data_IF_101139347040
#
_entry.id   IF_101139347040
#
_cell.length_a   1.000
_cell.length_b   1.000
_cell.length_c   1.000
_cell.angle_alpha   90.00
_cell.angle_beta   90.00
_cell.angle_gamma   90.00
#
_symmetry.space_group_name_H-M   'P 1'
#
loop_
_entity.id
_entity.type
_entity.pdbx_description
1 polymer ?
#
# COMPACT_ATOMS: atom_id res chain seq x y z
N UNK A 1 -29.58 47.68 0.58
CA UNK A 1 -29.59 46.37 1.40
C UNK A 1 -28.32 44.96 0.87
N UNK A 2 -27.89 45.08 1.59
CA UNK A 2 -26.35 44.29 1.00
C UNK A 2 -26.91 42.91 1.09
N UNK A 3 -27.25 42.07 0.11
CA UNK A 3 -27.44 40.96 0.78
C UNK A 3 -25.78 40.12 0.09
N UNK A 4 -25.92 39.35 1.55
CA UNK A 4 -24.09 38.82 1.62
C UNK A 4 -24.47 37.36 1.39
N UNK A 5 -24.52 37.20 0.10
CA UNK A 5 -24.56 35.71 -0.39
C UNK A 5 -23.26 35.23 -0.06
N UNK A 6 -23.20 34.31 1.41
CA UNK A 6 -22.28 33.61 1.67
C UNK A 6 -22.25 32.42 0.57
N UNK A 7 -21.40 32.54 -0.23
CA UNK A 7 -20.78 31.40 -1.37
C UNK A 7 -20.29 30.54 -0.29
N UNK A 8 -20.93 29.31 0.13
CA UNK A 8 -19.79 28.38 0.78
C UNK A 8 -19.24 26.93 -0.41
N UNK A 9 -18.13 27.92 -0.85
CA UNK A 9 -17.54 26.96 -1.70
C UNK A 9 -17.91 25.24 -1.57
N UNK A 10 -18.37 24.53 -1.85
CA UNK A 10 -18.09 23.23 -1.54
C UNK A 10 -17.00 22.71 -1.00
N UNK A 11 -16.43 22.43 -0.17
CA UNK A 11 -15.71 21.51 0.88
C UNK A 11 -15.25 20.63 -0.22
N UNK A 12 -14.70 20.51 -1.34
CA UNK A 12 -14.13 19.09 -1.91
C UNK A 12 -13.17 18.70 -0.75
N UNK A 13 -14.48 17.22 -0.31
CA UNK A 13 -13.93 16.24 0.81
C UNK A 13 -13.14 15.42 0.08
N UNK A 14 -11.75 16.06 -0.52
CA UNK A 14 -10.60 14.87 -0.72
C UNK A 14 -11.21 13.82 -0.36
N UNK A 15 -11.58 12.42 -0.73
CA UNK A 15 -10.63 11.32 -0.25
C UNK A 15 -9.43 11.28 0.34
N UNK A 16 -9.00 10.62 1.48
CA UNK A 16 -8.29 11.19 2.09
C UNK A 16 -6.94 10.24 0.98
N UNK A 17 -6.17 11.14 0.72
CA UNK A 17 -4.58 10.84 -0.13
C UNK A 17 -3.88 9.83 0.71
N UNK A 18 -4.26 8.41 -0.43
CA UNK A 18 -3.04 7.38 0.42
C UNK A 18 -1.87 7.89 0.51
N UNK A 19 -1.31 7.50 1.67
CA UNK A 19 -0.23 7.68 2.49
C UNK A 19 0.51 6.27 1.76
N UNK A 20 1.73 7.19 1.30
CA UNK A 20 2.73 6.08 0.05
C UNK A 20 3.81 5.33 1.77
N UNK A 21 3.70 3.97 1.49
CA UNK A 21 5.15 3.58 1.81
C UNK A 21 5.71 2.85 1.58
N UNK A 22 6.66 3.36 1.62
CA UNK A 22 8.26 2.78 0.83
C UNK A 22 8.94 1.96 1.69
N UNK A 23 10.27 1.69 0.90
CA UNK A 23 10.97 1.12 1.60
C UNK A 23 11.73 0.89 2.70
N UNK A 24 12.07 2.63 3.04
CA UNK A 24 12.80 3.56 3.87
C UNK A 24 11.53 2.89 5.49
N UNK A 25 10.35 2.87 4.81
CA UNK A 25 9.35 3.18 6.30
C UNK A 25 9.43 1.21 6.57
N UNK A 26 10.20 0.76 6.01
CA UNK A 26 10.25 -1.08 6.36
C UNK A 26 10.61 -0.93 7.97
N UNK A 27 10.26 -1.14 9.14
CA UNK A 27 10.64 -1.58 10.50
C UNK A 27 9.94 -0.21 11.17
N UNK A 28 9.05 1.04 10.33
CA UNK A 28 8.47 2.29 11.11
C UNK A 28 7.06 1.96 11.37
N UNK A 29 6.77 2.58 12.24
CA UNK A 29 4.74 2.64 12.52
C UNK A 29 4.43 3.61 11.37
N UNK A 30 3.67 3.45 10.70
CA UNK A 30 2.91 4.21 10.03
C UNK A 30 1.49 4.69 10.45
N UNK A 31 1.07 6.14 10.95
CA UNK A 31 -0.16 5.98 11.79
C UNK A 31 -1.19 6.45 10.32
N UNK A 32 -2.77 5.83 10.39
CA UNK A 32 -3.78 5.75 9.59
C UNK A 32 -4.70 6.04 10.46
N UNK A 33 -5.16 6.80 10.16
CA UNK A 33 -6.98 7.01 10.29
C UNK A 33 -7.84 5.89 10.27
N UNK A 34 -8.92 5.24 10.78
CA UNK A 34 -9.61 4.23 9.99
C UNK A 34 -10.62 5.05 8.72
N UNK A 35 -10.78 4.20 7.62
CA UNK A 35 -11.33 4.82 6.87
C UNK A 35 -9.91 5.04 5.90
N UNK A 36 -9.12 5.85 6.08
CA UNK A 36 -7.79 5.83 5.34
C UNK A 36 -7.01 4.82 4.80
N UNK A 37 -6.28 5.02 3.67
CA UNK A 37 -5.56 3.79 3.25
C UNK A 37 -4.01 4.60 3.12
N UNK A 38 -2.94 3.55 3.06
CA UNK A 38 -1.70 3.68 2.88
C UNK A 38 -1.36 2.84 1.42
N UNK A 39 -0.60 3.23 0.40
CA UNK A 39 0.09 2.70 -0.65
C UNK A 39 0.87 2.16 -0.96
N UNK A 40 1.52 0.60 -0.95
CA UNK A 40 2.14 0.14 -1.10
C UNK A 40 2.56 0.42 -2.16
N UNK A 41 3.87 0.26 -2.77
CA UNK A 41 4.24 0.06 -4.57
C UNK A 41 5.17 -0.78 -3.89
N UNK A 42 5.56 -1.67 -4.98
CA UNK A 42 6.55 -2.91 -4.54
C UNK A 42 7.56 -3.46 -6.51
N UNK A 43 8.32 -2.95 -6.98
CA UNK A 43 8.55 -4.04 -8.18
C UNK A 43 8.82 -5.00 -8.08
N UNK A 44 8.30 -5.58 -8.77
CA UNK A 44 8.07 -7.31 -8.93
C UNK A 44 8.95 -7.41 -10.29
N UNK A 45 9.15 -8.31 -10.97
CA UNK A 45 9.03 -9.60 -12.40
C UNK A 45 8.98 -10.63 -12.23
N UNK A 46 7.86 -10.73 -12.73
CA UNK A 46 7.35 -12.35 -12.71
C UNK A 46 7.90 -13.33 -13.45
N UNK A 47 9.17 -12.82 -14.46
CA UNK A 47 9.94 -13.44 -15.52
C UNK A 47 10.94 -14.35 -14.88
N UNK A 48 11.44 -13.62 -13.76
CA UNK A 48 12.35 -14.99 -12.37
C UNK A 48 11.63 -15.47 -11.87
N UNK A 49 10.40 -15.73 -11.81
CA UNK A 49 9.45 -16.79 -11.23
C UNK A 49 9.36 -15.99 -9.35
N UNK A 50 9.89 -14.58 -9.26
CA UNK A 50 9.72 -14.46 -7.70
C UNK A 50 8.76 -13.45 -7.48
N UNK A 51 8.00 -13.60 -6.28
CA UNK A 51 6.39 -12.64 -6.00
C UNK A 51 7.09 -12.15 -4.62
N UNK A 52 5.90 -11.47 -4.51
CA UNK A 52 5.45 -10.92 -3.19
C UNK A 52 4.25 -11.34 -2.83
N UNK A 53 4.75 -12.00 -1.25
CA UNK A 53 3.71 -12.70 -0.63
C UNK A 53 3.32 -11.85 0.86
N UNK A 54 2.47 -12.19 0.44
CA UNK A 54 1.67 -10.88 1.70
C UNK A 54 1.19 -11.47 3.22
N UNK A 55 2.01 -11.25 4.22
CA UNK A 55 1.37 -12.05 5.20
C UNK A 55 0.71 -9.85 6.69
N UNK A 56 -0.26 -10.49 6.50
CA UNK A 56 -0.89 -9.14 7.34
C UNK A 56 -1.62 -9.70 8.20
N UNK A 57 -1.51 -9.34 9.92
CA UNK A 57 -2.22 -9.34 10.82
C UNK A 57 -3.50 -9.71 10.53
N UNK A 58 -4.63 -10.03 11.38
CA UNK A 58 -6.26 -9.83 11.31
C UNK A 58 -6.57 -8.97 11.53
N UNK A 59 -6.79 -7.94 11.06
CA UNK A 59 -7.66 -6.83 11.59
C UNK A 59 -7.12 -5.36 10.13
N UNK A 60 -6.31 -6.12 9.57
CA UNK A 60 -5.61 -5.79 8.30
C UNK A 60 -5.79 -5.34 7.38
N UNK A 61 -6.40 -4.80 6.23
CA UNK A 61 -6.57 -5.64 4.70
C UNK A 61 -5.62 -5.23 4.10
N UNK A 62 -4.97 -5.90 3.28
CA UNK A 62 -3.76 -5.88 2.28
C UNK A 62 -4.28 -5.91 1.10
N UNK A 63 -4.45 -5.08 0.04
CA UNK A 63 -5.21 -5.96 -1.31
C UNK A 63 -4.45 -5.55 -1.92
N UNK A 64 -3.97 -6.15 -3.28
CA UNK A 64 -3.53 -5.98 -4.61
C UNK A 64 -3.97 -5.30 -5.77
N UNK A 65 -3.92 -4.22 -5.94
CA UNK A 65 -4.93 -2.76 -7.10
C UNK A 65 -4.74 -3.20 -8.30
N UNK A 66 -3.38 -2.95 -8.28
CA UNK A 66 -2.73 -3.02 -9.76
C UNK A 66 -1.33 -3.74 -10.35
N UNK A 67 -1.21 -4.21 -11.29
CA UNK A 67 0.38 -4.55 -11.79
C UNK A 67 0.74 -3.56 -13.00
N UNK A 68 1.55 -3.23 -12.62
CA UNK A 68 1.96 -1.94 -14.02
C UNK A 68 3.26 -2.08 -14.41
N UNK A 69 3.17 -2.70 -15.77
CA UNK A 69 4.59 -2.74 -16.27
C UNK A 69 5.26 -1.33 -16.53
N UNK A 70 6.68 -1.20 -16.36
CA UNK A 70 7.49 -0.15 -16.42
C UNK A 70 7.58 0.09 -17.78
N UNK A 71 8.04 -0.85 -18.76
CA UNK A 71 8.08 -0.80 -19.71
C UNK A 71 7.31 -1.74 -20.94
N UNK A 72 6.29 -0.93 -21.19
CA UNK A 72 4.77 -1.94 -21.71
C UNK A 72 5.58 -2.30 -23.44
N UNK A 73 5.55 -3.60 -24.02
CA UNK A 73 6.20 -4.41 -25.00
C UNK A 73 7.34 -4.94 -24.65
N UNK A 74 8.27 -4.68 -23.42
CA UNK A 74 9.48 -5.30 -23.26
C UNK A 74 9.46 -6.49 -22.21
N UNK A 75 9.85 -7.72 -23.23
CA UNK A 75 9.49 -9.09 -22.35
C UNK A 75 10.68 -8.76 -21.16
N UNK A 76 10.44 -9.70 -20.07
CA UNK A 76 11.73 -9.29 -19.42
C UNK A 76 11.56 -8.01 -18.40
N UNK A 77 11.19 -7.07 -18.82
CA UNK A 77 11.07 -5.67 -17.74
C UNK A 77 10.48 -6.07 -16.29
N UNK A 78 10.46 -5.19 -15.58
CA UNK A 78 9.74 -4.94 -14.13
C UNK A 78 8.55 -4.89 -14.22
N UNK A 79 7.76 -5.24 -13.14
CA UNK A 79 6.58 -4.24 -13.15
C UNK A 79 6.25 -3.65 -11.80
N UNK A 80 5.31 -2.80 -11.37
CA UNK A 80 5.39 -2.03 -10.32
C UNK A 80 3.66 -2.79 -9.69
N UNK A 81 4.11 -3.37 -8.62
CA UNK A 81 2.59 -4.42 -8.41
C UNK A 81 1.83 -3.27 -6.92
N UNK A 82 0.93 -2.40 -6.62
CA UNK A 82 0.26 -1.49 -6.18
C UNK A 82 -0.44 -2.24 -5.02
N UNK A 83 -0.06 -1.99 -3.73
CA UNK A 83 -0.91 -2.81 -2.86
C UNK A 83 -2.17 -1.93 -2.19
N UNK A 84 -3.26 -1.82 -1.61
CA UNK A 84 -3.83 -0.78 -0.99
C UNK A 84 -3.95 -1.70 0.79
N UNK A 85 -3.80 -0.78 2.05
CA UNK A 85 -3.86 -0.90 3.20
C UNK A 85 -4.85 -0.65 3.59
N UNK A 86 -5.45 -0.66 4.53
CA UNK A 86 -6.71 -0.04 5.17
C UNK A 86 -7.27 -0.81 6.68
N UNK A 87 -7.71 -0.21 7.15
CA UNK A 87 -8.05 -0.75 8.85
C UNK A 87 -9.09 -0.20 9.20
N UNK A 88 -10.12 -1.22 9.82
CA UNK A 88 -11.80 -0.38 9.90
C UNK A 88 -11.49 -0.56 11.94
N UNK A 89 -10.07 -0.89 12.75
CA UNK A 89 -10.40 -0.74 13.77
C UNK A 89 -8.86 -0.55 14.48
N UNK A 90 -9.16 -0.06 15.48
CA UNK A 90 -7.70 1.24 16.29
C UNK A 90 -7.04 -0.51 16.82
N UNK A 91 -5.91 -0.35 16.85
CA UNK A 91 -4.96 -1.20 16.66
C UNK A 91 -3.55 -0.97 16.35
N UNK A 92 -2.58 -1.56 16.54
CA UNK A 92 -1.51 -2.05 15.66
C UNK A 92 -1.10 -3.06 14.96
N UNK A 93 -1.11 -3.18 13.58
CA UNK A 93 -0.67 -4.08 13.13
C UNK A 93 0.48 -4.38 12.40
N UNK A 94 0.79 -5.55 11.53
CA UNK A 94 2.57 -5.46 11.34
C UNK A 94 1.72 -6.58 9.75
N UNK A 95 2.49 -6.32 8.88
CA UNK A 95 2.35 -6.83 7.26
C UNK A 95 3.61 -6.82 7.03
N UNK A 96 3.94 -7.97 6.50
CA UNK A 96 5.44 -8.39 5.93
C UNK A 96 5.11 -8.69 4.35
N UNK A 97 6.11 -8.40 3.87
CA UNK A 97 5.68 -8.54 2.22
C UNK A 97 7.36 -9.19 2.36
N UNK A 98 7.20 -10.20 1.47
CA UNK A 98 8.29 -11.36 1.50
C UNK A 98 8.34 -11.46 -0.22
N UNK A 99 9.65 -11.36 -0.73
CA UNK A 99 9.93 -11.59 -2.49
C UNK A 99 10.62 -12.82 -2.14
N UNK A 100 10.10 -13.39 -2.76
CA UNK A 100 10.38 -14.95 -2.72
C UNK A 100 9.89 -15.78 -4.08
N UNK A 101 10.23 -16.97 -4.71
CA UNK A 101 10.05 -18.00 -5.36
C UNK A 101 9.20 -18.90 -4.30
N UNK A 102 7.79 -19.05 -4.75
CA UNK A 102 7.25 -20.11 -3.72
C UNK A 102 7.94 -21.60 -3.75
N UNK A 103 8.61 -21.91 -4.58
CA UNK A 103 9.36 -23.63 -4.22
C UNK A 103 10.31 -23.77 -3.71
N UNK A 104 11.09 -22.67 -3.61
CA UNK A 104 12.33 -22.38 -2.84
C UNK A 104 12.18 -21.96 -1.24
N UNK A 105 10.98 -21.36 -0.40
CA UNK A 105 10.81 -21.39 0.42
C UNK A 105 11.66 -20.09 1.73
N UNK A 106 12.53 -19.48 0.64
CA UNK A 106 13.12 -19.18 1.28
C UNK A 106 13.41 -17.35 0.62
N UNK A 107 13.01 -16.36 1.63
CA UNK A 107 12.49 -14.82 0.97
C UNK A 107 14.50 -14.05 0.84
N UNK A 108 14.31 -13.80 0.19
CA UNK A 108 15.35 -12.78 -0.71
C UNK A 108 15.26 -11.08 -0.26
N UNK A 109 13.93 -10.96 -0.18
CA UNK A 109 13.85 -9.58 0.63
C UNK A 109 12.72 -9.96 0.85
N UNK A 110 12.50 -8.93 2.34
CA UNK A 110 11.67 -9.06 3.20
C UNK A 110 11.27 -7.40 4.03
N UNK A 111 10.06 -7.03 3.79
CA UNK A 111 9.36 -5.57 4.23
C UNK A 111 8.86 -5.66 5.33
N UNK A 112 8.78 -5.11 6.53
CA UNK A 112 7.89 -5.01 7.61
C UNK A 112 6.90 -3.49 7.46
N UNK A 113 6.04 -3.75 7.92
CA UNK A 113 5.60 -2.42 7.96
C UNK A 113 4.73 -2.64 8.81
N UNK A 114 4.51 -1.85 9.94
CA UNK A 114 3.75 -1.09 11.07
C UNK A 114 2.71 -0.25 11.14
N UNK A 115 1.75 -0.83 11.12
CA UNK A 115 0.27 -0.08 10.51
C UNK A 115 -0.49 0.46 11.89
N UNK A 116 -0.28 1.87 12.17
CA UNK A 116 -1.48 2.00 13.63
C UNK A 116 -2.44 2.64 13.08
N UNK A 117 -3.82 2.36 13.82
CA UNK A 117 -4.66 2.54 13.26
C UNK A 117 -5.61 3.59 14.49
N UNK A 118 -5.92 4.83 14.31
CA UNK A 118 -6.63 5.45 15.27
C UNK A 118 -7.71 6.03 15.21
#
# INVERSE_FOLDING_TARGET
>A
MAIAISVIAPVAIAAPADIPLVGANSGKATTLRRGQSARVELQTNASTGYMWKVDAERGINVMLVTTVATRPGMVGAPSVASYRVMGARRGTYRIVFRYMRPWEGKAVRTLTYIVRIV
#
